data_IF_355496366661
#
_entry.id   IF_355496366661
#
_cell.length_a   1.000
_cell.length_b   1.000
_cell.length_c   1.000
_cell.angle_alpha   90.00
_cell.angle_beta   90.00
_cell.angle_gamma   90.00
#
_symmetry.space_group_name_H-M   'P 1'
#
loop_
_entity.id
_entity.type
_entity.pdbx_description
1 polymer ?
#
# COMPACT_ATOMS: atom_id res chain seq x y z
N UNK A 1 0.74 9.35 -40.34
CA UNK A 1 -0.79 8.09 -41.38
C UNK A 1 -0.93 7.43 -40.02
N UNK A 2 -2.17 6.66 -40.40
CA UNK A 2 -3.09 5.70 -39.42
C UNK A 2 -1.79 4.95 -38.84
N UNK A 3 -0.92 4.59 -39.23
CA UNK A 3 -0.26 3.40 -38.32
C UNK A 3 0.69 4.27 -37.39
N UNK A 4 0.82 5.71 -37.49
CA UNK A 4 1.69 6.82 -36.71
C UNK A 4 1.00 6.79 -35.79
N UNK A 5 -0.31 6.95 -36.19
CA UNK A 5 -1.83 7.96 -34.74
C UNK A 5 -1.96 5.80 -34.12
N UNK A 6 -1.95 4.80 -34.54
CA UNK A 6 -2.06 3.78 -33.49
C UNK A 6 -0.95 3.55 -32.72
N UNK A 7 0.96 4.24 -33.24
CA UNK A 7 1.77 4.01 -32.69
C UNK A 7 1.61 4.82 -31.24
N UNK A 8 1.02 6.07 -31.82
CA UNK A 8 0.99 6.91 -30.38
C UNK A 8 0.41 6.64 -29.47
N UNK A 9 -0.80 6.06 -29.88
CA UNK A 9 -1.96 5.82 -28.71
C UNK A 9 -1.57 4.07 -28.12
N UNK A 10 -0.12 3.51 -28.50
CA UNK A 10 -0.02 2.30 -27.96
C UNK A 10 1.16 2.53 -27.28
N UNK A 11 1.75 3.97 -27.20
CA UNK A 11 3.13 4.36 -26.19
C UNK A 11 1.98 5.09 -25.23
N UNK A 12 1.15 5.53 -25.42
CA UNK A 12 0.56 6.17 -24.22
C UNK A 12 -0.30 5.43 -23.64
N UNK A 13 -1.23 3.86 -24.27
CA UNK A 13 -1.56 3.22 -23.82
C UNK A 13 -0.18 2.26 -22.50
N UNK A 14 0.82 2.46 -23.01
CA UNK A 14 1.90 2.05 -22.15
C UNK A 14 2.07 2.57 -21.20
N UNK A 15 2.53 3.62 -21.28
CA UNK A 15 2.86 5.29 -20.28
C UNK A 15 2.21 5.15 -19.39
N UNK A 16 0.44 4.87 -19.42
CA UNK A 16 -0.97 4.94 -18.49
C UNK A 16 -0.84 3.63 -17.60
N UNK A 17 -0.43 2.41 -18.47
CA UNK A 17 -0.52 1.19 -17.74
C UNK A 17 0.28 1.30 -16.63
N UNK A 18 1.60 1.62 -16.83
CA UNK A 18 2.57 1.46 -16.32
C UNK A 18 2.49 2.48 -14.71
N UNK A 19 1.82 3.81 -15.16
CA UNK A 19 1.43 4.63 -14.11
C UNK A 19 0.99 4.11 -13.27
N UNK A 20 -0.36 3.25 -13.61
CA UNK A 20 -1.48 2.56 -13.06
C UNK A 20 -0.77 1.62 -12.01
N UNK A 21 0.00 0.76 -12.22
CA UNK A 21 1.34 -0.06 -11.41
C UNK A 21 1.39 0.54 -10.40
N UNK A 22 2.56 1.71 -10.96
CA UNK A 22 3.17 1.88 -9.89
C UNK A 22 2.42 3.24 -8.71
N UNK A 23 1.04 3.01 -8.87
CA UNK A 23 0.15 3.70 -8.20
C UNK A 23 -0.32 2.81 -7.47
N UNK A 24 -1.03 1.62 -7.61
CA UNK A 24 -1.02 0.82 -7.12
C UNK A 24 0.51 0.28 -6.03
N UNK A 25 1.29 -0.19 -6.64
CA UNK A 25 2.59 0.02 -5.57
C UNK A 25 2.29 0.73 -4.35
N UNK A 26 2.44 2.03 -5.14
CA UNK A 26 2.40 3.00 -3.59
C UNK A 26 1.44 3.26 -2.85
N UNK A 27 -0.02 2.70 -3.40
CA UNK A 27 -1.39 2.25 -2.44
C UNK A 27 -0.71 1.21 -1.40
N UNK A 28 -0.27 0.62 -1.56
CA UNK A 28 0.41 -0.65 -0.79
C UNK A 28 1.61 -0.44 0.13
N UNK A 29 2.68 0.46 -0.62
CA UNK A 29 3.53 0.54 0.59
C UNK A 29 2.91 1.77 1.39
N UNK A 30 1.71 2.62 1.03
CA UNK A 30 1.34 3.68 2.27
C UNK A 30 0.77 2.65 3.33
N UNK A 31 -0.13 2.23 2.91
CA UNK A 31 -1.14 1.37 3.92
C UNK A 31 -0.69 0.53 4.56
N UNK A 32 1.09 0.15 4.10
CA UNK A 32 1.91 -1.03 4.98
C UNK A 32 2.19 -0.05 6.02
N UNK A 33 2.70 1.41 5.91
CA UNK A 33 3.31 2.04 6.60
C UNK A 33 2.27 2.84 7.27
N UNK A 34 1.25 2.91 7.32
CA UNK A 34 0.03 3.59 8.13
C UNK A 34 -0.37 2.39 9.43
N UNK A 35 -0.30 1.13 8.53
CA UNK A 35 -0.41 0.19 9.45
C UNK A 35 0.34 0.08 10.43
N UNK A 36 1.51 0.25 10.07
CA UNK A 36 3.04 -0.06 10.78
C UNK A 36 3.02 0.85 11.86
N UNK A 37 2.77 2.05 11.74
CA UNK A 37 2.89 3.06 12.96
C UNK A 37 1.85 2.88 13.63
N UNK A 38 0.21 2.65 13.04
CA UNK A 38 -0.24 2.61 14.11
C UNK A 38 0.21 1.01 15.55
N UNK A 39 0.53 0.55 14.75
CA UNK A 39 0.88 -1.01 15.34
C UNK A 39 2.39 -0.17 16.68
N UNK A 40 2.83 0.71 15.99
CA UNK A 40 3.94 1.27 16.79
C UNK A 40 3.47 2.17 17.87
N UNK A 41 2.66 2.93 17.40
CA UNK A 41 1.78 3.51 18.35
C UNK A 41 0.84 3.01 19.25
N UNK A 42 0.55 2.04 19.50
CA UNK A 42 -0.32 1.29 20.25
C UNK A 42 0.76 0.62 21.12
N UNK A 43 1.88 0.17 20.59
CA UNK A 43 2.84 -0.47 21.74
C UNK A 43 3.37 0.18 22.63
N UNK A 44 3.54 1.48 22.06
CA UNK A 44 4.25 2.89 22.91
C UNK A 44 3.22 3.25 24.09
N UNK A 45 2.07 2.91 23.41
CA UNK A 45 0.75 3.91 24.91
C UNK A 45 0.43 2.58 25.70
N UNK A 46 0.47 1.10 25.24
CA UNK A 46 0.59 -0.09 26.52
C UNK A 46 1.85 0.02 27.61
N UNK A 47 3.44 0.82 26.97
CA UNK A 47 4.47 0.78 27.62
C UNK A 47 4.13 1.68 28.55
N UNK A 48 3.19 2.88 28.22
CA UNK A 48 2.71 3.86 29.23
C UNK A 48 1.61 3.37 29.75
N UNK A 49 1.34 2.32 29.79
CA UNK A 49 0.20 1.88 30.45
C UNK A 49 -1.65 2.27 30.13
N UNK A 50 -1.68 2.53 28.92
CA UNK A 50 -2.77 3.34 28.21
C UNK A 50 -3.21 1.86 27.28
N UNK A 51 -4.45 1.54 27.45
CA UNK A 51 -4.58 0.02 26.93
C UNK A 51 -5.71 0.38 25.64
N UNK A 52 -5.35 -0.62 24.76
CA UNK A 52 -5.87 -0.34 23.25
C UNK A 52 -7.18 -0.27 22.75
N UNK A 53 -7.86 -0.79 23.80
CA UNK A 53 -9.38 -0.72 23.89
C UNK A 53 -9.62 1.31 24.00
N UNK A 54 -9.34 2.22 24.30
CA UNK A 54 -9.51 3.67 24.97
C UNK A 54 -8.72 4.08 23.53
N UNK A 55 -8.45 3.70 22.45
CA UNK A 55 -7.86 4.22 21.29
C UNK A 55 -8.88 4.55 20.19
N UNK A 56 -10.26 3.53 20.17
CA UNK A 56 -10.87 3.56 19.29
C UNK A 56 -10.77 3.16 18.00
N UNK A 57 -9.14 2.94 17.42
CA UNK A 57 -8.52 2.68 15.92
C UNK A 57 -9.02 1.14 15.51
N UNK A 58 -9.15 1.27 14.73
CA UNK A 58 -9.84 -0.28 13.38
C UNK A 58 -8.45 -0.06 12.12
N UNK A 59 -7.46 -1.00 12.33
CA UNK A 59 -6.31 -0.91 11.48
C UNK A 59 -7.57 -1.29 9.71
N UNK A 60 -7.56 -0.45 8.91
CA UNK A 60 -7.70 -0.74 7.62
C UNK A 60 -7.45 -2.08 6.92
N UNK A 61 -8.09 -3.22 6.66
CA UNK A 61 -7.73 -4.53 6.43
C UNK A 61 -7.75 -4.19 4.80
N UNK A 62 -6.11 -4.23 4.67
CA UNK A 62 -5.48 -4.50 3.36
C UNK A 62 -5.29 -5.89 3.42
N UNK A 63 -5.56 -6.68 1.86
CA UNK A 63 -5.15 -7.78 1.91
C UNK A 63 -3.20 -7.58 1.35
N UNK A 64 -2.86 -7.30 2.48
CA UNK A 64 -1.25 -7.55 2.53
C UNK A 64 -0.97 -8.34 4.07
N UNK A 65 0.09 -9.50 3.43
CA UNK A 65 0.42 -10.57 4.08
C UNK A 65 1.44 -9.97 5.12
N UNK A 66 0.98 -10.30 6.30
CA UNK A 66 2.07 -9.63 7.40
C UNK A 66 2.75 -10.55 7.57
N UNK A 67 3.94 -11.05 7.06
CA UNK A 67 5.14 -11.91 7.02
C UNK A 67 5.92 -11.26 8.08
N UNK A 68 6.31 -11.90 9.64
CA UNK A 68 6.95 -10.56 10.83
C UNK A 68 8.53 -10.50 10.44
N UNK A 69 8.82 -10.25 9.14
CA UNK A 69 10.43 -9.83 8.84
C UNK A 69 10.14 -9.19 7.55
N UNK A 70 9.25 -8.41 7.29
CA UNK A 70 9.60 -7.10 5.90
C UNK A 70 9.27 -8.28 4.56
N UNK A 71 9.53 -9.14 4.26
CA UNK A 71 9.17 -9.97 3.23
C UNK A 71 7.65 -9.56 2.65
N UNK A 72 7.89 -8.58 1.38
CA UNK A 72 6.48 -8.62 0.46
C UNK A 72 6.61 -10.11 -0.10
N UNK A 73 5.32 -10.81 0.43
CA UNK A 73 4.88 -11.84 -0.30
C UNK A 73 3.88 -11.14 -1.14
N UNK A 74 4.11 -11.04 -2.61
CA UNK A 74 3.18 -10.67 -3.77
C UNK A 74 1.94 -11.80 -3.88
N UNK A 75 1.08 -11.25 -3.19
CA UNK A 75 -0.44 -12.14 -3.42
C UNK A 75 -0.39 -11.71 -4.53
N UNK A 76 -0.74 -12.38 -5.78
CA UNK A 76 -0.82 -12.37 -7.12
C UNK A 76 -1.97 -13.30 -7.05
#
# INVERSE_FOLDING_TARGET
GVHELTAQLDEILTAKNRIIEDLKYEIIRVTKAHNDAIHVMESKLLEMGIPEEDLGYRPTVTSTVTSPAGLVSALI
#
